data_IF_501141870984
#
_entry.id   IF_501141870984
#
_cell.length_a   1.000
_cell.length_b   1.000
_cell.length_c   1.000
_cell.angle_alpha   90.00
_cell.angle_beta   90.00
_cell.angle_gamma   90.00
#
_symmetry.space_group_name_H-M   'P 1'
#
loop_
_entity.id
_entity.type
_entity.pdbx_description
1 polymer ?
#
# COMPACT_ATOMS: atom_id res chain seq x y z
N UNK A 1 4.38 -12.81 -7.35
CA UNK A 1 4.17 -13.93 -8.01
C UNK A 1 3.14 -14.72 -6.78
N UNK A 2 2.20 -15.53 -7.09
CA UNK A 2 1.35 -15.90 -6.61
C UNK A 2 1.39 -17.73 -6.96
N UNK A 3 1.94 -18.15 -5.53
CA UNK A 3 2.42 -19.69 -5.81
C UNK A 3 1.02 -20.26 -5.28
N UNK A 4 0.10 -20.76 -6.40
CA UNK A 4 -0.69 -21.64 -5.88
C UNK A 4 -0.93 -22.38 -4.92
N UNK A 5 -1.37 -22.85 -3.61
CA UNK A 5 -1.49 -24.21 -2.75
C UNK A 5 -3.15 -24.68 -3.17
N UNK A 6 -2.94 -26.17 -3.82
CA UNK A 6 -3.69 -26.51 -4.38
C UNK A 6 -4.50 -27.79 -3.08
N UNK A 7 -5.31 -27.45 -2.78
CA UNK A 7 -6.34 -28.76 -1.79
C UNK A 7 -7.17 -29.22 -2.86
N UNK A 8 -7.60 -30.64 -2.92
CA UNK A 8 -8.07 -30.70 -3.98
C UNK A 8 -9.06 -31.21 -3.12
N UNK A 9 -10.60 -30.73 -3.37
CA UNK A 9 -11.68 -31.00 -2.76
C UNK A 9 -12.65 -30.69 -4.10
N UNK A 10 -13.13 -31.66 -4.46
CA UNK A 10 -13.75 -32.35 -5.76
C UNK A 10 -15.28 -31.57 -5.99
N UNK A 11 -15.57 -30.90 -6.49
CA UNK A 11 -16.32 -29.99 -6.90
C UNK A 11 -16.95 -30.54 -8.36
N UNK A 12 -17.31 -31.90 -8.66
CA UNK A 12 -18.21 -32.10 -9.96
C UNK A 12 -19.39 -31.23 -9.65
N UNK A 13 -19.43 -30.63 -11.04
CA UNK A 13 -20.56 -29.47 -11.34
C UNK A 13 -20.43 -28.46 -12.20
N UNK A 14 -20.26 -28.39 -13.46
CA UNK A 14 -20.20 -26.89 -13.99
C UNK A 14 -21.53 -26.14 -13.49
N UNK A 15 -21.49 -25.70 -12.35
CA UNK A 15 -22.52 -24.53 -11.77
C UNK A 15 -21.95 -23.11 -12.43
N UNK A 16 -23.30 -22.73 -13.47
CA UNK A 16 -22.94 -21.36 -13.55
C UNK A 16 -23.09 -20.71 -11.90
N UNK A 17 -21.43 -19.73 -11.90
CA UNK A 17 -21.64 -18.96 -11.07
C UNK A 17 -22.92 -18.14 -10.71
N UNK A 18 -23.71 -17.71 -9.64
CA UNK A 18 -25.16 -17.10 -9.83
C UNK A 18 -24.21 -15.54 -10.09
N UNK A 19 -24.77 -14.49 -11.20
CA UNK A 19 -24.18 -13.07 -11.77
C UNK A 19 -24.16 -12.54 -10.45
N UNK A 20 -25.19 -12.57 -9.49
CA UNK A 20 -25.07 -11.06 -8.37
C UNK A 20 -24.18 -12.20 -7.63
N UNK A 21 -23.44 -13.47 -7.52
CA UNK A 21 -22.33 -13.38 -6.60
C UNK A 21 -21.29 -13.36 -7.27
N UNK A 22 -21.39 -13.34 -8.91
CA UNK A 22 -20.00 -12.75 -9.35
C UNK A 22 -19.84 -11.39 -9.76
N UNK A 23 -20.74 -10.68 -9.30
CA UNK A 23 -21.03 -9.10 -9.21
C UNK A 23 -20.19 -8.52 -7.84
N UNK A 24 -20.89 -8.88 -6.58
CA UNK A 24 -20.50 -8.76 -5.29
C UNK A 24 -18.77 -9.52 -5.13
N UNK A 25 -18.44 -10.35 -5.92
CA UNK A 25 -17.03 -10.97 -5.95
C UNK A 25 -16.15 -9.78 -6.33
N UNK A 26 -16.33 -9.33 -7.55
CA UNK A 26 -16.07 -8.41 -8.12
C UNK A 26 -15.37 -6.69 -6.83
N UNK A 27 -16.87 -6.44 -6.56
CA UNK A 27 -16.37 -5.49 -5.92
C UNK A 27 -15.50 -5.87 -4.82
N UNK A 28 -15.86 -7.08 -4.02
CA UNK A 28 -14.84 -7.19 -3.15
C UNK A 28 -13.48 -7.44 -3.34
N UNK A 29 -13.14 -7.83 -4.61
CA UNK A 29 -11.77 -7.39 -5.09
C UNK A 29 -11.58 -6.28 -5.33
N UNK A 30 -12.35 -5.18 -6.15
CA UNK A 30 -11.86 -4.25 -6.00
C UNK A 30 -11.40 -3.49 -4.81
N UNK A 31 -12.24 -3.55 -3.59
CA UNK A 31 -12.16 -2.60 -2.42
C UNK A 31 -10.91 -3.42 -1.75
N UNK A 32 -10.05 -4.99 -2.05
CA UNK A 32 -9.02 -5.18 -1.81
C UNK A 32 -7.25 -4.29 -2.27
N UNK A 33 -8.02 -3.16 -2.97
CA UNK A 33 -6.93 -2.20 -3.67
C UNK A 33 -5.59 -3.23 -3.92
N UNK A 34 -5.28 -4.13 -5.00
CA UNK A 34 -4.44 -4.99 -5.28
C UNK A 34 -3.21 -5.24 -4.41
N UNK A 35 -3.71 -5.28 -2.69
CA UNK A 35 -3.14 -6.08 -2.24
C UNK A 35 -2.93 -7.35 -2.09
N UNK A 36 -1.93 -8.02 -2.39
CA UNK A 36 -2.15 -9.04 -2.79
C UNK A 36 -2.54 -10.06 -0.84
N UNK A 37 -1.87 -9.77 -0.18
CA UNK A 37 -2.35 -10.44 1.17
C UNK A 37 -3.79 -10.10 1.81
N UNK A 38 -4.49 -9.32 1.20
CA UNK A 38 -5.92 -8.77 0.97
C UNK A 38 -6.62 -9.83 0.41
N UNK A 39 -6.34 -9.63 -1.00
CA UNK A 39 -7.18 -11.18 -1.47
C UNK A 39 -6.90 -11.93 -1.31
N UNK A 40 -5.64 -12.83 -0.66
CA UNK A 40 -5.66 -14.21 0.08
C UNK A 40 -6.22 -14.30 0.96
N UNK A 41 -6.54 -13.37 1.96
CA UNK A 41 -7.29 -13.29 3.70
C UNK A 41 -8.85 -13.37 3.11
N UNK A 42 -9.44 -12.45 2.13
CA UNK A 42 -10.48 -12.52 1.87
C UNK A 42 -11.34 -13.91 1.11
N UNK A 43 -10.31 -14.08 0.14
CA UNK A 43 -10.57 -15.24 -0.40
C UNK A 43 -10.60 -16.63 0.77
N UNK A 44 -10.08 -16.97 1.51
CA UNK A 44 -10.00 -17.60 2.35
C UNK A 44 -11.17 -17.91 3.71
N UNK A 45 -11.54 -16.45 3.80
CA UNK A 45 -12.88 -15.99 4.36
C UNK A 45 -14.00 -16.95 3.76
N UNK A 46 -14.10 -16.62 2.46
CA UNK A 46 -15.25 -16.80 1.81
C UNK A 46 -15.30 -18.09 1.51
N UNK A 47 -14.16 -18.93 1.23
CA UNK A 47 -14.08 -20.07 1.00
C UNK A 47 -14.90 -21.09 2.03
N UNK A 48 -15.22 -20.57 3.38
CA UNK A 48 -14.98 -21.17 4.26
C UNK A 48 -16.78 -20.55 4.98
N UNK A 49 -17.44 -20.01 3.75
CA UNK A 49 -19.22 -19.68 3.84
C UNK A 49 -19.75 -20.15 3.21
N UNK A 50 -20.82 -20.23 2.98
CA UNK A 50 -21.89 -20.91 1.97
C UNK A 50 -21.93 -19.67 0.91
N UNK A 51 -22.01 -20.13 -0.30
CA UNK A 51 -21.75 -19.16 -1.57
C UNK A 51 -23.15 -18.18 -1.56
N UNK A 52 -23.97 -18.02 -0.72
CA UNK A 52 -25.21 -17.08 -0.93
C UNK A 52 -25.13 -15.81 -0.71
N UNK A 53 -25.78 -15.13 -1.71
CA UNK A 53 -25.70 -13.28 -1.80
C UNK A 53 -25.24 -12.93 -0.45
N UNK A 54 -26.20 -13.27 0.44
CA UNK A 54 -25.92 -12.07 1.64
C UNK A 54 -25.20 -12.54 2.58
N UNK A 55 -24.38 -13.38 2.13
CA UNK A 55 -23.06 -13.56 3.28
C UNK A 55 -21.79 -13.03 2.40
N UNK A 56 -21.62 -12.82 1.13
CA UNK A 56 -20.72 -11.94 0.41
C UNK A 56 -21.09 -10.88 0.80
N UNK A 57 -22.50 -10.46 0.61
CA UNK A 57 -22.92 -8.56 0.54
C UNK A 57 -21.94 -8.50 2.19
N UNK A 58 -22.76 -9.12 3.19
CA UNK A 58 -22.36 -8.93 4.53
C UNK A 58 -20.48 -8.78 4.72
N UNK A 59 -19.86 -9.29 3.96
CA UNK A 59 -18.22 -9.57 3.63
C UNK A 59 -17.39 -8.30 3.12
N UNK A 60 -18.45 -7.57 2.05
CA UNK A 60 -18.24 -6.53 1.56
C UNK A 60 -18.19 -5.01 2.27
N UNK A 61 -19.81 -5.05 2.91
CA UNK A 61 -19.84 -4.11 4.17
C UNK A 61 -18.93 -4.25 4.89
N UNK A 62 -18.65 -5.07 6.13
CA UNK A 62 -17.87 -5.59 6.57
C UNK A 62 -16.17 -5.17 5.97
N UNK A 63 -15.91 -5.04 4.70
CA UNK A 63 -14.30 -4.78 4.19
C UNK A 63 -14.42 -3.45 4.19
N UNK A 64 -15.59 -2.84 3.36
CA UNK A 64 -15.02 -1.24 3.31
C UNK A 64 -14.90 -0.54 4.57
N UNK A 65 -15.70 -1.11 5.71
CA UNK A 65 -15.52 -0.74 7.77
C UNK A 65 -14.06 -1.04 7.58
N UNK A 66 -13.64 -2.07 7.03
CA UNK A 66 -12.92 -2.32 7.86
C UNK A 66 -10.97 -1.55 7.40
N UNK A 67 -11.02 -1.47 5.96
CA UNK A 67 -10.31 -0.66 5.33
C UNK A 67 -10.31 0.82 5.33
N UNK A 68 -11.40 1.69 5.89
CA UNK A 68 -11.82 2.95 6.56
C UNK A 68 -11.18 3.00 7.61
N UNK A 69 -11.24 1.68 8.31
CA UNK A 69 -10.64 1.86 10.05
C UNK A 69 -9.17 2.23 9.52
N UNK A 70 -8.79 1.05 9.08
CA UNK A 70 -7.07 0.47 8.88
C UNK A 70 -6.65 2.13 8.12
N UNK A 71 -7.16 2.59 6.89
CA UNK A 71 -6.47 3.62 6.13
C UNK A 71 -6.85 4.80 7.62
N UNK A 72 -7.35 4.86 8.22
CA UNK A 72 -7.49 5.81 9.62
C UNK A 72 -6.25 5.83 10.53
N UNK A 73 -6.13 4.25 10.40
CA UNK A 73 -4.84 4.14 11.76
C UNK A 73 -3.29 4.10 10.87
N UNK A 74 -3.47 4.16 9.51
CA UNK A 74 -2.25 4.24 9.02
C UNK A 74 -2.19 5.44 8.71
N UNK A 75 -3.14 6.62 8.36
CA UNK A 75 -2.72 7.76 8.80
C UNK A 75 -2.31 8.52 9.84
N UNK A 76 -2.84 8.41 11.15
CA UNK A 76 -2.68 7.90 12.53
C UNK A 76 -1.37 7.84 12.53
N UNK A 77 -0.57 7.05 12.21
CA UNK A 77 0.52 6.45 12.47
C UNK A 77 1.25 7.41 11.38
N UNK A 78 1.15 7.80 10.37
CA UNK A 78 2.16 8.42 9.23
C UNK A 78 2.09 9.92 10.07
N UNK A 79 1.14 10.61 10.50
CA UNK A 79 0.62 11.73 11.27
C UNK A 79 2.32 11.72 12.34
N UNK A 80 2.09 10.54 13.06
CA UNK A 80 3.17 10.64 14.01
C UNK A 80 4.65 10.31 13.52
N UNK A 81 4.82 9.81 12.70
CA UNK A 81 6.03 9.61 11.95
C UNK A 81 6.56 10.96 11.49
N UNK A 82 5.06 11.39 10.94
CA UNK A 82 5.95 12.78 9.88
C UNK A 82 6.62 14.10 11.08
N UNK A 83 5.17 14.23 12.38
CA UNK A 83 5.46 14.61 13.29
C UNK A 83 6.76 14.65 14.41
N UNK A 84 7.71 13.76 14.24
CA UNK A 84 8.64 13.28 14.86
C UNK A 84 9.58 13.17 13.80
N UNK A 85 9.62 13.64 12.58
CA UNK A 85 10.72 13.68 11.61
C UNK A 85 11.13 14.94 11.75
N UNK A 86 12.46 15.02 11.83
CA UNK A 86 13.25 16.10 11.55
C UNK A 86 13.15 16.90 10.80
N UNK A 87 13.48 18.62 11.05
CA UNK A 87 12.61 19.34 10.10
C UNK A 87 13.49 19.60 9.04
N UNK A 88 14.67 18.88 8.90
CA UNK A 88 15.32 19.24 7.53
C UNK A 88 14.76 18.12 6.55
N UNK A 89 14.04 17.24 6.97
CA UNK A 89 13.78 15.37 6.30
C UNK A 89 12.29 15.96 5.72
N UNK A 90 11.61 16.68 6.71
CA UNK A 90 10.02 16.91 6.30
C UNK A 90 9.85 17.67 4.88
N UNK A 91 10.74 18.18 4.12
CA UNK A 91 10.60 19.10 3.08
C UNK A 91 10.58 17.66 2.05
N UNK A 92 11.58 16.82 2.28
CA UNK A 92 12.22 15.71 1.32
C UNK A 92 11.35 15.10 1.25
N UNK A 93 10.75 14.33 2.72
CA UNK A 93 9.89 13.87 2.19
C UNK A 93 8.30 13.58 2.00
N UNK A 94 7.68 15.07 2.44
CA UNK A 94 6.85 16.07 1.33
C UNK A 94 7.02 15.92 -0.17
N UNK A 95 8.18 16.02 -0.72
CA UNK A 95 8.58 16.46 -2.47
C UNK A 95 8.11 14.80 -2.86
N UNK A 96 8.54 13.32 -2.01
CA UNK A 96 7.94 12.52 -2.58
C UNK A 96 6.42 12.27 -2.84
N UNK A 97 5.86 12.63 -1.90
CA UNK A 97 4.28 12.47 -2.05
C UNK A 97 3.77 13.55 -3.01
N UNK A 98 4.54 14.04 -3.51
CA UNK A 98 4.07 15.03 -4.72
C UNK A 98 3.70 14.04 -6.06
N UNK A 99 4.79 13.22 -6.05
CA UNK A 99 4.77 12.41 -7.16
C UNK A 99 3.28 11.41 -7.14
N UNK A 100 2.93 10.75 -8.82
CA UNK A 100 1.44 10.22 -8.56
C UNK A 100 1.94 9.20 -8.16
N UNK A 101 0.55 8.53 -7.72
CA UNK A 101 0.32 7.10 -6.84
C UNK A 101 1.37 6.12 -8.44
N UNK A 102 1.83 5.01 -7.65
CA UNK A 102 2.76 3.81 -8.50
C UNK A 102 3.90 4.23 -9.51
N UNK A 103 4.39 5.50 -9.38
CA UNK A 103 5.24 5.95 -10.09
C UNK A 103 6.71 5.49 -9.56
N UNK A 104 8.04 4.64 -10.22
CA UNK A 104 8.90 4.75 -9.97
C UNK A 104 9.64 5.70 -10.31
N UNK A 105 10.26 6.06 -9.44
CA UNK A 105 11.83 6.99 -9.75
C UNK A 105 12.98 6.67 -9.09
N UNK A 106 14.17 7.29 -10.15
CA UNK A 106 15.01 6.59 -9.76
C UNK A 106 15.77 7.42 -8.75
N UNK A 107 16.52 6.87 -8.03
CA UNK A 107 17.43 7.51 -6.77
C UNK A 107 17.99 8.56 -6.91
N UNK A 108 18.79 8.57 -8.26
CA UNK A 108 19.69 9.88 -8.95
C UNK A 108 18.48 10.93 -9.06
N UNK A 109 17.86 10.58 -9.66
CA UNK A 109 16.31 11.63 -10.26
C UNK A 109 16.00 12.10 -9.26
N UNK A 110 15.62 11.83 -7.97
CA UNK A 110 15.32 12.09 -6.75
C UNK A 110 16.16 13.09 -6.33
N UNK A 111 17.57 12.34 -6.26
CA UNK A 111 18.54 13.15 -5.41
C UNK A 111 18.85 14.76 -6.26
N UNK A 112 18.87 15.17 -7.43
CA UNK A 112 18.90 15.73 -8.17
C UNK A 112 17.79 16.76 -8.50
N UNK A 113 16.74 16.12 -7.85
CA UNK A 113 15.52 16.89 -7.67
C UNK A 113 15.74 17.50 -6.27
N UNK A 114 15.53 17.15 -5.26
CA UNK A 114 15.43 17.66 -4.00
C UNK A 114 16.54 18.94 -4.06
N UNK A 115 17.91 18.57 -4.50
CA UNK A 115 19.02 19.43 -4.85
C UNK A 115 18.50 21.11 -5.78
N UNK A 116 18.01 20.55 -6.67
CA UNK A 116 17.91 21.64 -7.22
C UNK A 116 16.79 22.74 -6.95
N UNK A 117 15.36 22.19 -6.09
CA UNK A 117 14.40 22.32 -4.94
C UNK A 117 15.39 22.68 -3.64
N UNK A 118 16.59 23.18 -3.45
CA UNK A 118 16.90 23.39 -1.73
C UNK A 118 16.65 23.05 -1.19
N UNK A 119 16.43 21.90 -1.09
CA UNK A 119 15.74 20.83 -0.03
C UNK A 119 17.08 20.34 1.35
N UNK A 120 17.74 20.31 0.43
CA UNK A 120 18.97 20.18 0.88
C UNK A 120 20.23 21.00 1.45
N UNK A 121 20.39 20.67 2.31
CA UNK A 121 21.63 22.06 3.43
C UNK A 121 22.64 21.27 3.17
N UNK A 122 24.16 22.13 2.67
CA UNK A 122 25.03 22.02 2.71
C UNK A 122 25.73 21.69 4.49
N UNK A 123 26.00 20.66 4.81
CA UNK A 123 27.26 20.17 5.51
C UNK A 123 28.79 20.77 5.90
N UNK A 124 29.32 21.32 6.42
CA UNK A 124 30.96 21.17 6.36
C UNK A 124 31.42 19.84 6.32
N UNK A 125 32.32 20.18 5.37
CA UNK A 125 32.87 18.79 4.76
C UNK A 125 32.72 18.02 4.08
N UNK A 126 30.96 17.82 3.51
CA UNK A 126 29.95 17.28 2.41
C UNK A 126 29.26 17.93 1.60
N UNK A 127 29.54 17.20 0.08
CA UNK A 127 28.75 17.25 -1.20
C UNK A 127 27.16 17.32 -1.27
N UNK A 128 26.48 18.25 -1.72
CA UNK A 128 24.91 18.04 -1.47
C UNK A 128 24.37 16.90 -1.73
N UNK A 129 25.10 16.22 -3.02
CA UNK A 129 24.98 14.36 -3.35
C UNK A 129 25.02 13.59 -1.73
N UNK A 130 25.94 13.35 -1.16
CA UNK A 130 25.99 13.08 -0.09
C UNK A 130 25.12 13.19 0.71
N UNK A 131 25.06 14.74 1.40
CA UNK A 131 23.64 14.66 2.01
C UNK A 131 22.78 14.57 1.36
N UNK A 132 22.17 14.64 0.37
CA UNK A 132 20.80 14.07 -0.42
C UNK A 132 20.58 12.59 0.12
N UNK A 133 21.98 11.73 0.28
CA UNK A 133 21.69 11.11 -0.33
C UNK A 133 21.42 9.77 1.74
N UNK A 134 22.55 10.46 2.40
CA UNK A 134 22.24 10.59 4.00
C UNK A 134 21.02 10.86 4.36
N UNK A 135 20.35 11.26 4.10
CA UNK A 135 18.66 12.33 3.97
C UNK A 135 17.87 10.92 3.50
N UNK A 136 18.11 10.49 2.02
CA UNK A 136 17.01 9.35 1.75
C UNK A 136 17.29 8.03 2.94
N UNK A 137 18.50 7.67 3.13
CA UNK A 137 19.03 6.83 3.86
C UNK A 137 18.39 6.85 5.54
N UNK A 138 18.35 7.59 5.84
CA UNK A 138 17.43 8.38 7.24
C UNK A 138 16.16 8.00 6.86
N UNK A 139 15.25 8.08 6.09
CA UNK A 139 14.07 8.28 5.41
C UNK A 139 13.87 6.85 5.25
N UNK A 140 14.42 5.92 4.94
CA UNK A 140 14.53 4.47 4.39
C UNK A 140 14.28 3.91 5.54
N UNK A 141 15.65 4.04 6.44
CA UNK A 141 15.54 3.48 7.90
C UNK A 141 14.55 3.90 9.04
N UNK A 142 13.20 5.09 8.89
CA UNK A 142 12.29 5.33 9.58
C UNK A 142 11.16 4.63 8.72
N UNK A 143 11.44 3.75 7.78
CA UNK A 143 10.45 3.10 6.87
C UNK A 143 9.46 3.92 6.30
N UNK A 144 9.55 5.35 6.05
CA UNK A 144 9.19 5.89 5.27
C UNK A 144 8.85 6.42 3.84
N UNK A 145 10.07 5.75 3.40
CA UNK A 145 10.13 5.25 1.61
C UNK A 145 10.71 4.15 1.45
N UNK A 146 10.28 3.79 0.80
CA UNK A 146 10.64 1.95 0.25
C UNK A 146 11.55 1.91 -1.01
N UNK A 147 12.35 1.25 -0.87
CA UNK A 147 13.42 1.40 -2.17
C UNK A 147 12.95 -0.60 -2.84
#
# INVERSE_FOLDING_TARGET
>A
MIVGIYSPKNYSKKDHCPPLLKETGKLIVQQCQGLPLSVVVVAGLLGKMDPTHDNWKKVEENLNSFFGTVSERCQSILSLSYNYLPQYLRACFLYVGSFPEDKKIGVSQLIKLWIAEQLVKARSNKGLEVVAEEYLQELIDRSLILI
#
